data_IF_626491297542
#
_entry.id   IF_626491297542
#
_cell.length_a   1.000
_cell.length_b   1.000
_cell.length_c   1.000
_cell.angle_alpha   90.00
_cell.angle_beta   90.00
_cell.angle_gamma   90.00
#
_symmetry.space_group_name_H-M   'P 1'
#
loop_
_entity.id
_entity.type
_entity.pdbx_description
1 polymer ?
#
# COMPACT_ATOMS: atom_id res chain seq x y z
N UNK A 1 -4.11 9.56 18.25
CA UNK A 1 -4.83 9.53 16.53
C UNK A 1 -5.22 8.10 15.87
N UNK A 2 -5.65 8.39 14.68
CA UNK A 2 -6.27 6.68 14.17
C UNK A 2 -6.23 7.15 12.66
N UNK A 3 -6.30 5.70 12.06
CA UNK A 3 -6.49 5.27 10.40
C UNK A 3 -7.68 4.78 10.52
N UNK A 4 -8.92 5.67 9.94
CA UNK A 4 -9.93 5.06 9.15
C UNK A 4 -10.20 4.74 7.53
N UNK A 5 -10.70 3.16 7.23
CA UNK A 5 -10.97 3.46 6.18
C UNK A 5 -12.84 2.97 5.52
N UNK A 6 -13.32 3.29 4.47
CA UNK A 6 -14.95 3.36 4.10
C UNK A 6 -14.98 2.95 2.82
N UNK A 7 -15.65 2.07 2.21
CA UNK A 7 -15.80 2.22 1.18
C UNK A 7 -16.99 3.01 0.72
N UNK A 8 -16.82 4.08 -0.02
CA UNK A 8 -17.94 5.08 -0.51
C UNK A 8 -19.18 3.73 -0.95
N UNK A 9 -20.78 4.72 -1.11
CA UNK A 9 -21.46 4.33 -2.02
C UNK A 9 -21.30 4.27 -3.08
N UNK A 10 -20.12 5.13 -3.91
CA UNK A 10 -19.81 5.41 -4.91
C UNK A 10 -19.06 4.56 -5.80
N UNK A 11 -19.07 3.36 -4.91
CA UNK A 11 -17.72 2.27 -5.08
C UNK A 11 -15.69 2.90 -5.14
N UNK A 12 -15.93 3.55 -4.36
CA UNK A 12 -14.70 4.36 -4.02
C UNK A 12 -14.43 3.81 -2.44
N UNK A 13 -12.71 3.03 -2.46
CA UNK A 13 -12.08 3.30 -1.00
C UNK A 13 -11.54 4.17 -1.04
N UNK A 14 -11.78 4.63 1.00
CA UNK A 14 -10.90 6.10 1.54
C UNK A 14 -10.20 5.22 2.40
N UNK A 15 -8.57 5.55 2.50
CA UNK A 15 -7.78 5.30 4.01
C UNK A 15 -7.84 7.04 4.45
N UNK A 16 -8.10 7.44 5.54
CA UNK A 16 -8.31 8.40 6.21
C UNK A 16 -6.93 8.31 7.48
N UNK A 17 -6.22 9.59 7.63
CA UNK A 17 -5.49 9.62 8.91
C UNK A 17 -6.45 10.30 9.81
N UNK A 18 -7.64 10.37 10.69
CA UNK A 18 -8.15 11.06 12.19
C UNK A 18 -7.07 11.40 13.68
N UNK A 19 -8.06 12.58 14.17
CA UNK A 19 -7.79 12.28 15.40
C UNK A 19 -8.66 11.96 15.90
N UNK A 20 -7.97 11.69 17.05
CA UNK A 20 -9.26 10.95 18.31
C UNK A 20 -10.37 12.34 19.05
N UNK A 21 -9.54 13.54 18.89
CA UNK A 21 -10.99 14.39 19.38
C UNK A 21 -11.46 15.14 17.73
N UNK A 22 -12.34 15.27 17.66
CA UNK A 22 -13.08 15.69 16.32
C UNK A 22 -12.63 17.03 15.94
N UNK A 23 -12.37 17.99 17.28
CA UNK A 23 -12.06 19.46 16.48
C UNK A 23 -11.31 19.46 16.31
N UNK A 24 -9.76 18.52 16.15
CA UNK A 24 -8.24 18.69 16.45
C UNK A 24 -7.89 18.67 14.67
N UNK A 25 -7.03 19.62 14.14
CA UNK A 25 -7.14 19.29 12.57
C UNK A 25 -6.10 18.78 12.47
N UNK A 26 -6.28 17.57 11.03
CA UNK A 26 -5.21 16.97 11.18
C UNK A 26 -4.73 18.19 9.26
N UNK A 27 -3.22 17.60 9.47
CA UNK A 27 -2.70 18.45 8.37
C UNK A 27 -3.10 17.51 6.60
N UNK A 28 -3.33 18.84 5.80
CA UNK A 28 -3.58 17.88 4.37
C UNK A 28 -2.36 17.59 3.85
N UNK A 29 -2.36 16.75 2.79
CA UNK A 29 -3.24 15.79 2.35
C UNK A 29 -3.42 14.70 3.99
N UNK A 30 -4.80 14.82 4.03
CA UNK A 30 -5.28 13.31 5.29
C UNK A 30 -5.98 12.24 4.60
N UNK A 31 -6.45 12.16 3.41
CA UNK A 31 -7.23 11.09 3.22
C UNK A 31 -6.96 10.38 1.45
N UNK A 32 -5.98 9.73 1.39
CA UNK A 32 -6.25 8.27 0.62
C UNK A 32 -7.20 7.77 -0.39
N UNK A 33 -7.96 8.37 -1.78
CA UNK A 33 -9.09 7.63 -2.25
C UNK A 33 -9.09 6.96 -3.57
N UNK A 34 -9.05 5.59 -3.52
CA UNK A 34 -9.01 4.83 -4.40
C UNK A 34 -10.20 4.65 -5.03
N UNK A 35 -10.65 4.60 -6.40
CA UNK A 35 -11.59 4.23 -7.56
C UNK A 35 -11.76 3.00 -7.63
N UNK A 36 -12.15 2.18 -5.98
CA UNK A 36 -12.19 1.18 -6.36
C UNK A 36 -12.68 0.63 -4.84
N UNK A 37 -13.59 -0.74 -5.01
CA UNK A 37 -13.96 -1.43 -3.41
C UNK A 37 -13.23 -2.38 -3.18
N UNK A 38 -12.67 -1.87 -1.75
CA UNK A 38 -11.85 -3.63 -1.20
C UNK A 38 -12.50 -3.80 0.28
N UNK A 39 -13.22 -4.85 -0.01
CA UNK A 39 -13.83 -5.19 0.85
C UNK A 39 -13.67 -6.12 2.05
N UNK A 40 -11.96 -6.67 1.43
CA UNK A 40 -11.19 -7.94 2.56
C UNK A 40 -10.27 -7.39 3.31
N UNK A 41 -10.31 -5.39 3.89
CA UNK A 41 -9.13 -4.85 4.28
C UNK A 41 -8.86 -4.84 5.67
N UNK A 42 -7.46 -5.62 5.95
CA UNK A 42 -7.19 -6.34 6.98
C UNK A 42 -6.23 -4.94 7.86
N UNK A 43 -6.53 -4.85 8.99
CA UNK A 43 -6.15 -3.99 10.22
C UNK A 43 -4.80 -3.49 9.89
N UNK A 44 -3.81 -4.65 10.21
CA UNK A 44 -2.43 -4.69 9.93
C UNK A 44 -1.62 -3.85 8.82
N UNK A 45 -2.33 -4.20 7.50
CA UNK A 45 -2.33 -3.67 6.38
C UNK A 45 -2.61 -2.22 6.00
N UNK A 46 -4.02 -2.48 6.80
CA UNK A 46 -4.29 -0.62 6.94
C UNK A 46 -2.86 0.13 7.52
N UNK A 47 -3.01 -0.22 8.69
CA UNK A 47 -1.92 0.09 9.91
C UNK A 47 -0.92 0.69 8.98
N UNK A 48 -0.11 -0.72 8.21
CA UNK A 48 1.02 -0.07 7.89
C UNK A 48 0.49 0.67 6.67
N UNK A 49 0.14 0.38 5.47
CA UNK A 49 0.09 1.46 4.49
C UNK A 49 -0.42 3.15 5.13
N UNK A 50 -1.33 3.04 6.10
CA UNK A 50 -1.50 4.36 6.99
C UNK A 50 -0.56 4.79 7.25
N UNK A 51 0.33 4.26 7.98
CA UNK A 51 2.18 4.65 8.60
C UNK A 51 2.73 5.78 7.31
N UNK A 52 3.32 4.71 5.98
CA UNK A 52 3.55 4.70 5.03
C UNK A 52 3.21 6.54 4.25
N UNK A 53 1.71 5.83 3.75
CA UNK A 53 1.21 6.91 3.33
C UNK A 53 1.23 8.69 4.13
N UNK A 54 0.89 8.32 5.82
CA UNK A 54 0.80 9.73 6.57
C UNK A 54 2.11 9.94 7.20
N UNK A 55 2.99 9.64 7.28
CA UNK A 55 4.49 9.25 8.07
C UNK A 55 4.93 10.33 8.80
N UNK A 56 4.79 11.92 8.10
CA UNK A 56 5.23 12.80 8.43
C UNK A 56 4.34 13.40 10.14
N UNK A 57 2.91 12.85 9.69
CA UNK A 57 1.74 13.31 10.56
C UNK A 57 1.81 12.70 11.95
N UNK A 58 2.53 11.35 11.81
CA UNK A 58 2.05 10.26 13.00
C UNK A 58 3.23 10.21 13.92
N UNK A 59 4.65 10.62 13.70
CA UNK A 59 6.10 10.46 14.20
C UNK A 59 5.85 11.01 15.73
N UNK A 60 5.95 10.02 16.68
CA UNK A 60 5.79 10.09 17.55
C UNK A 60 4.22 10.32 18.67
N UNK A 61 3.31 9.87 17.63
CA UNK A 61 2.22 10.14 18.18
C UNK A 61 1.56 8.98 18.58
N UNK A 62 0.59 8.78 19.19
CA UNK A 62 -0.15 7.35 19.96
C UNK A 62 -1.17 7.05 18.78
N UNK A 63 -1.27 5.96 18.64
CA UNK A 63 -2.09 5.75 17.39
C UNK A 63 -3.17 4.28 17.95
N UNK A 64 -4.28 4.82 18.21
CA UNK A 64 -5.06 3.81 18.92
C UNK A 64 -6.14 3.15 18.23
N UNK A 65 -6.35 3.02 17.20
CA UNK A 65 -6.75 2.19 16.12
C UNK A 65 -6.51 2.52 14.43
N UNK A 66 -5.87 1.54 13.86
CA UNK A 66 -5.61 -0.30 14.08
C UNK A 66 -4.57 -0.49 15.39
N UNK A 67 -5.11 -1.29 15.86
CA UNK A 67 -4.32 -1.88 16.70
C UNK A 67 -3.28 -2.97 16.05
N UNK A 68 -2.19 -2.70 16.71
CA UNK A 68 -0.45 -3.43 15.89
C UNK A 68 -0.52 -4.74 16.52
N UNK A 69 0.19 -5.65 15.70
CA UNK A 69 0.56 -6.66 16.45
C UNK A 69 2.48 -6.34 17.11
N UNK A 70 2.57 -7.45 17.88
CA UNK A 70 3.74 -6.81 18.19
C UNK A 70 4.85 -7.12 17.60
N UNK A 71 5.04 -8.15 16.72
CA UNK A 71 6.29 -7.79 15.52
C UNK A 71 6.15 -6.56 14.41
N UNK A 72 4.94 -6.53 13.89
CA UNK A 72 4.44 -4.81 13.93
C UNK A 72 5.48 -3.69 14.90
N UNK A 73 4.66 -3.85 15.73
CA UNK A 73 5.43 -2.67 16.91
C UNK A 73 7.05 -2.87 16.79
N UNK A 74 7.47 -4.16 16.99
CA UNK A 74 8.61 -4.15 17.00
C UNK A 74 9.82 -3.74 16.04
N UNK A 75 9.26 -3.84 14.85
CA UNK A 75 9.66 -3.47 13.68
C UNK A 75 9.33 -1.98 13.43
N UNK A 76 8.58 -1.39 13.11
CA UNK A 76 8.27 -0.03 13.67
C UNK A 76 9.51 0.46 14.22
N UNK A 77 9.45 0.26 15.50
CA UNK A 77 10.56 0.90 16.71
C UNK A 77 12.21 1.10 15.94
N UNK A 78 11.95 -0.12 15.27
CA UNK A 78 13.28 -0.25 15.06
C UNK A 78 13.86 0.85 13.62
N UNK A 79 12.74 0.18 12.84
CA UNK A 79 12.96 1.47 11.49
C UNK A 79 13.07 2.97 11.63
N UNK A 80 11.76 3.43 12.58
CA UNK A 80 11.84 4.85 12.98
C UNK A 80 12.47 5.15 14.15
N UNK A 81 12.84 4.08 15.09
CA UNK A 81 13.97 4.71 16.31
C UNK A 81 12.77 5.35 17.58
N UNK A 82 13.49 7.06 17.71
CA UNK A 82 12.85 7.84 18.48
C UNK A 82 11.64 8.21 17.92
N UNK A 83 11.62 8.29 16.52
CA UNK A 83 10.35 8.46 16.21
C UNK A 83 9.45 8.52 15.91
N UNK A 84 9.34 6.52 16.08
CA UNK A 84 8.19 5.33 16.50
C UNK A 84 7.25 6.16 17.18
N UNK A 85 5.71 5.99 16.47
CA UNK A 85 4.81 5.87 17.04
C UNK A 85 4.21 4.76 18.16
N UNK A 86 3.60 5.39 18.80
CA UNK A 86 2.81 4.58 19.95
C UNK A 86 1.42 3.64 19.32
N UNK A 87 1.55 2.29 19.64
CA UNK A 87 0.67 1.36 19.31
C UNK A 87 -0.26 0.86 20.43
N UNK A 88 -1.44 0.65 20.33
CA UNK A 88 -2.29 -0.05 21.41
C UNK A 88 -2.02 -1.32 20.49
N UNK A 89 -1.48 -2.31 21.32
CA UNK A 89 -1.04 -3.87 20.72
C UNK A 89 -2.63 -4.60 20.89
N UNK A 90 -2.74 -5.63 19.81
CA UNK A 90 -3.75 -6.69 19.28
C UNK A 90 -2.96 -8.03 20.00
N UNK A 91 -3.97 -8.31 20.79
CA UNK A 91 -3.36 -9.76 21.63
C UNK A 91 -3.49 -10.43 20.92
N UNK A 92 -4.38 -10.88 19.85
CA UNK A 92 -4.61 -12.25 19.25
C UNK A 92 -5.58 -11.52 17.70
N UNK A 93 -4.11 -11.21 17.16
CA UNK A 93 -4.32 -10.95 15.26
C UNK A 93 -4.59 -12.16 14.90
N UNK A 94 -5.62 -11.84 14.36
CA UNK A 94 -6.28 -12.67 13.75
C UNK A 94 -5.89 -12.12 11.94
N UNK A 95 -4.90 -12.63 11.14
CA UNK A 95 -4.73 -12.26 10.03
C UNK A 95 -3.53 -13.53 9.00
N UNK A 96 -3.97 -14.17 8.38
CA UNK A 96 -2.60 -15.33 7.58
C UNK A 96 -2.76 -14.68 5.94
N UNK A 97 -2.10 -13.99 5.50
CA UNK A 97 -1.99 -13.72 3.97
C UNK A 97 -2.33 -15.35 3.28
N UNK A 98 -2.34 -15.46 2.36
CA UNK A 98 -2.92 -16.40 0.91
C UNK A 98 -1.91 -16.45 0.09
N UNK A 99 -1.15 -17.91 -0.12
CA UNK A 99 -0.29 -17.64 -1.29
C UNK A 99 -0.37 -18.02 -2.77
N UNK A 100 -1.67 -17.72 -3.37
CA UNK A 100 -2.08 -17.69 -3.91
C UNK A 100 -2.32 -16.06 -5.13
N UNK A 101 -1.30 -15.34 -5.10
CA UNK A 101 -1.34 -14.02 -5.83
C UNK A 101 -0.26 -14.01 -5.64
N UNK A 102 0.55 -12.98 -6.58
CA UNK A 102 1.28 -12.27 -6.10
C UNK A 102 0.97 -10.78 -7.17
N UNK A 103 1.32 -9.69 -6.45
CA UNK A 103 0.23 -8.12 -7.10
C UNK A 103 2.08 -7.63 -7.39
N UNK A 104 1.72 -7.00 -8.53
CA UNK A 104 2.93 -6.32 -8.92
C UNK A 104 2.78 -4.81 -9.70
N UNK A 105 2.57 -4.04 -8.39
CA UNK A 105 3.02 -2.66 -9.01
C UNK A 105 3.80 -1.92 -9.67
N UNK A 106 3.47 -1.46 -11.16
CA UNK A 106 4.25 -0.88 -11.58
C UNK A 106 3.47 0.64 -12.08
N UNK A 107 4.64 1.74 -13.01
CA UNK A 107 4.13 2.88 -13.92
C UNK A 107 3.72 1.93 -15.31
N UNK A 108 2.94 3.22 -15.36
CA UNK A 108 1.79 2.77 -16.76
C UNK A 108 2.53 2.15 -17.99
N UNK A 109 2.01 0.71 -18.25
CA UNK A 109 2.63 0.17 -19.36
C UNK A 109 0.96 -0.75 -19.79
N UNK A 110 1.02 0.24 -21.00
CA UNK A 110 -0.57 -0.10 -21.65
C UNK A 110 -0.36 -1.57 -22.49
N UNK A 111 -1.75 -2.33 -22.55
CA UNK A 111 -1.26 -3.80 -22.45
C UNK A 111 -0.46 -4.57 -22.33
N UNK A 112 0.32 -4.31 -21.42
CA UNK A 112 1.24 -5.19 -20.59
C UNK A 112 0.67 -6.05 -19.72
N UNK A 113 0.69 -7.31 -19.59
CA UNK A 113 0.48 -8.14 -18.61
C UNK A 113 1.29 -9.42 -17.90
N UNK A 114 1.56 -9.52 -16.74
CA UNK A 114 2.38 -10.51 -16.31
C UNK A 114 2.34 -11.94 -17.14
N UNK A 115 3.62 -12.18 -16.66
CA UNK A 115 3.75 -13.66 -17.52
C UNK A 115 3.14 -14.41 -16.79
N UNK A 116 2.13 -15.10 -16.80
CA UNK A 116 1.43 -16.87 -16.00
C UNK A 116 2.64 -18.10 -16.06
N UNK A 117 2.67 -18.17 -14.99
CA UNK A 117 3.15 -19.61 -15.12
C UNK A 117 2.29 -21.04 -14.00
N UNK A 118 2.18 -21.68 -14.32
CA UNK A 118 1.42 -23.41 -13.91
C UNK A 118 2.01 -23.11 -12.61
N UNK A 119 3.45 -23.44 -12.28
CA UNK A 119 4.19 -23.40 -11.25
C UNK A 119 4.39 -22.82 -10.13
N UNK A 120 3.63 -21.44 -10.77
CA UNK A 120 4.03 -20.11 -9.32
C UNK A 120 2.23 -19.84 -8.86
N UNK A 121 2.29 -18.97 -8.37
CA UNK A 121 1.32 -18.34 -8.04
C UNK A 121 0.76 -17.06 -8.89
N UNK A 122 -0.23 -16.61 -9.30
CA UNK A 122 -0.83 -16.19 -10.37
C UNK A 122 -0.35 -14.43 -10.05
N UNK A 123 -0.13 -13.92 -11.35
CA UNK A 123 0.65 -12.55 -11.35
C UNK A 123 -0.45 -11.82 -11.83
N UNK A 124 -0.28 -10.54 -11.30
CA UNK A 124 -1.45 -9.33 -11.40
C UNK A 124 -0.83 -8.28 -11.37
N UNK A 125 -0.66 -7.48 -12.75
CA UNK A 125 -0.58 -6.21 -12.52
C UNK A 125 -1.20 -5.41 -12.03
N UNK A 126 -0.50 -4.03 -11.18
CA UNK A 126 -1.50 -3.39 -10.51
C UNK A 126 -1.36 -2.05 -11.08
N UNK A 127 -1.83 -1.02 -12.03
CA UNK A 127 -1.21 0.57 -12.38
C UNK A 127 -2.32 1.10 -12.04
N UNK A 128 -1.69 2.16 -10.97
CA UNK A 128 -2.73 3.16 -10.67
C UNK A 128 -2.32 4.58 -11.12
N UNK A 129 -3.57 5.33 -11.46
CA UNK A 129 -3.71 6.46 -12.29
C UNK A 129 -4.22 7.49 -11.47
N UNK A 130 -3.81 8.73 -12.05
CA UNK A 130 -4.62 10.13 -10.94
C UNK A 130 -5.61 10.35 -11.68
N UNK A 131 -6.22 10.41 -10.82
CA UNK A 131 -8.07 10.64 -11.12
C UNK A 131 -8.08 11.72 -11.04
N UNK A 132 -7.33 13.02 -11.60
CA UNK A 132 -7.31 14.57 -12.15
C UNK A 132 -7.28 14.11 -13.70
N UNK A 133 -6.55 13.37 -14.31
CA UNK A 133 -6.53 12.79 -15.61
C UNK A 133 -7.28 11.72 -15.93
N UNK A 134 -7.45 10.59 -15.08
CA UNK A 134 -8.26 9.26 -15.63
C UNK A 134 -9.07 9.11 -14.47
N UNK A 135 -10.41 8.43 -14.62
CA UNK A 135 -11.84 8.64 -13.41
C UNK A 135 -12.11 6.94 -14.01
N UNK A 136 -11.39 6.30 -15.01
CA UNK A 136 -11.49 5.00 -15.12
C UNK A 136 -12.04 4.13 -13.78
N UNK A 137 -12.07 2.94 -14.82
CA UNK A 137 -11.72 1.60 -13.81
C UNK A 137 -11.48 0.67 -15.12
N UNK A 138 -10.03 -0.64 -14.82
CA UNK A 138 -10.26 -1.50 -15.95
C UNK A 138 -9.78 -2.91 -14.88
N UNK A 139 -10.53 -4.03 -15.38
CA UNK A 139 -10.29 -5.00 -14.67
C UNK A 139 -10.14 -6.21 -15.59
N UNK A 140 -8.91 -6.95 -15.83
CA UNK A 140 -8.76 -8.16 -16.01
C UNK A 140 -8.72 -9.29 -15.12
N UNK A 141 -8.21 -10.18 -16.03
CA UNK A 141 -8.03 -11.51 -15.03
C UNK A 141 -6.60 -10.84 -14.71
N UNK A 142 -5.78 -10.61 -15.28
CA UNK A 142 -3.87 -10.29 -15.19
C UNK A 142 -3.72 -9.07 -14.97
N UNK A 143 -4.73 -7.92 -15.22
CA UNK A 143 -4.51 -6.75 -15.19
C UNK A 143 -5.64 -5.85 -14.04
N UNK A 144 -5.24 -4.65 -13.51
CA UNK A 144 -6.12 -3.52 -12.39
C UNK A 144 -5.56 -2.44 -12.57
N UNK A 145 -6.22 -1.67 -13.22
CA UNK A 145 -6.25 -0.21 -13.47
C UNK A 145 -7.32 0.50 -12.70
N UNK A 146 -6.61 1.17 -11.56
CA UNK A 146 -7.58 2.46 -11.32
C UNK A 146 -7.19 3.60 -11.21
N UNK A 147 -8.03 4.26 -10.30
CA UNK A 147 -7.77 5.90 -10.72
C UNK A 147 -7.45 5.98 -8.70
N UNK A 148 -6.54 7.05 -8.77
CA UNK A 148 -6.16 7.19 -6.99
C UNK A 148 -6.34 9.05 -6.93
N UNK A 149 -6.49 9.69 -5.69
CA UNK A 149 -6.39 11.42 -5.85
C UNK A 149 -4.52 11.62 -5.45
N UNK A 150 -3.83 10.84 -5.86
CA UNK A 150 -2.07 11.04 -5.99
C UNK A 150 -2.08 12.22 -6.21
N UNK A 151 -2.38 12.90 -7.44
CA UNK A 151 -2.13 14.51 -7.21
C UNK A 151 -1.86 15.08 -5.30
N UNK A 152 -2.87 14.89 -4.94
CA UNK A 152 -3.53 15.58 -3.25
C UNK A 152 -2.08 15.24 -2.66
N UNK A 153 -0.98 14.62 -3.28
CA UNK A 153 0.39 14.11 -2.15
C UNK A 153 1.64 14.88 -3.53
N UNK A 154 1.05 15.36 -4.29
CA UNK A 154 2.38 16.00 -5.10
C UNK A 154 2.51 15.01 -5.85
N UNK A 155 4.48 14.97 -6.05
CA UNK A 155 5.13 14.05 -6.48
C UNK A 155 5.70 12.46 -5.85
N UNK A 156 4.70 12.11 -4.80
CA UNK A 156 5.33 11.11 -3.79
C UNK A 156 4.97 10.00 -4.92
N UNK A 157 3.82 9.75 -5.36
CA UNK A 157 3.57 8.34 -6.02
C UNK A 157 4.76 8.59 -6.78
N UNK A 158 5.82 9.23 -7.71
CA UNK A 158 6.70 9.24 -8.59
C UNK A 158 7.96 8.88 -7.74
N UNK A 159 7.98 9.25 -7.04
CA UNK A 159 9.67 9.45 -6.38
C UNK A 159 9.56 8.61 -4.97
N UNK A 160 8.71 8.19 -4.31
CA UNK A 160 8.67 8.10 -2.76
C UNK A 160 8.18 6.11 -2.93
N UNK A 161 8.55 5.35 -2.95
CA UNK A 161 8.79 3.92 -2.72
C UNK A 161 7.71 3.50 -1.71
N UNK A 162 7.83 4.17 -0.69
CA UNK A 162 7.07 3.65 0.38
C UNK A 162 5.24 3.83 0.07
N UNK A 163 5.28 5.29 -0.28
CA UNK A 163 3.74 5.49 -1.33
C UNK A 163 3.04 4.06 -1.96
N UNK A 164 4.06 3.71 -3.10
CA UNK A 164 3.89 2.86 -4.06
C UNK A 164 3.48 1.56 -3.14
N UNK A 165 4.34 0.97 -2.19
CA UNK A 165 4.11 0.02 -1.65
C UNK A 165 2.78 -0.21 -0.29
N UNK A 166 2.69 1.03 0.07
CA UNK A 166 1.03 1.20 1.10
C UNK A 166 0.26 1.03 -0.09
N UNK A 167 0.21 1.55 -1.18
CA UNK A 167 -0.91 1.55 -1.97
C UNK A 167 -0.95 -0.17 -2.69
N UNK A 168 0.01 -0.60 -3.06
CA UNK A 168 -0.32 -1.90 -3.25
C UNK A 168 -0.59 -3.11 -1.80
N UNK A 169 0.08 -2.66 -0.85
CA UNK A 169 -0.20 -3.28 0.17
C UNK A 169 -1.79 -3.25 0.74
N UNK A 170 -2.23 -1.76 0.06
CA UNK A 170 -3.85 -1.61 0.64
C UNK A 170 -4.72 -2.83 -0.49
N UNK A 171 -4.31 -2.93 -1.68
CA UNK A 171 -4.78 -3.98 -2.49
C UNK A 171 -4.35 -5.72 -2.25
N UNK A 172 -3.22 -5.66 -1.49
CA UNK A 172 -2.45 -7.32 -0.73
C UNK A 172 -3.69 -7.58 0.44
N UNK A 173 -3.84 -6.90 0.70
CA UNK A 173 -5.20 -7.34 1.83
C UNK A 173 -6.97 -7.62 1.41
N UNK A 174 -7.21 -6.68 0.50
CA UNK A 174 -8.50 -7.50 -0.20
C UNK A 174 -8.21 -8.41 -0.71
N UNK A 175 -6.56 -9.06 -1.62
CA UNK A 175 -6.38 -10.23 -2.64
C UNK A 175 -6.29 -11.33 -1.53
N UNK A 176 -5.41 -10.80 -0.49
CA UNK A 176 -4.96 -11.42 0.33
C UNK A 176 -3.66 -12.80 -0.31
N UNK A 177 -2.97 -11.62 -1.19
CA UNK A 177 -1.88 -11.69 -1.46
C UNK A 177 -0.88 -11.64 -0.53
N UNK A 178 0.03 -12.56 -0.62
CA UNK A 178 1.53 -12.98 0.58
C UNK A 178 2.42 -11.90 -0.55
N UNK A 179 2.60 -11.67 -1.92
CA UNK A 179 3.90 -11.08 -2.01
C UNK A 179 3.53 -9.84 -3.43
N UNK A 180 4.58 -8.89 -2.64
CA UNK A 180 4.37 -7.46 -3.40
C UNK A 180 5.92 -7.55 -4.29
N UNK A 181 5.34 -7.11 -5.36
CA UNK A 181 6.71 -6.90 -6.56
C UNK A 181 6.05 -5.43 -6.72
N UNK A 182 6.85 -4.27 -6.23
CA UNK A 182 6.98 -2.93 -6.84
C UNK A 182 8.26 -2.26 -7.46
N UNK A 183 7.52 -1.90 -8.51
CA UNK A 183 9.09 -1.32 -9.20
C UNK A 183 9.68 0.26 -8.64
N UNK A 184 11.08 0.21 -8.35
CA UNK A 184 11.36 1.03 -7.70
C UNK A 184 11.43 2.31 -8.76
N UNK A 185 10.55 3.47 -7.84
CA UNK A 185 10.55 5.01 -8.45
C UNK A 185 12.06 5.40 -9.27
N UNK A 186 12.03 6.21 -9.99
CA UNK A 186 12.94 6.71 -10.99
C UNK A 186 13.53 8.09 -10.14
N UNK A 187 12.92 8.68 -9.04
CA UNK A 187 13.51 9.44 -8.02
C UNK A 187 13.17 8.84 -6.67
N UNK A 188 14.20 9.31 -5.93
CA UNK A 188 14.49 8.75 -4.60
C UNK A 188 14.55 10.13 -3.58
N UNK A 189 13.20 10.30 -3.32
CA UNK A 189 12.64 11.23 -1.96
C UNK A 189 11.92 9.90 -0.66
N UNK A 190 12.97 9.07 -0.56
CA UNK A 190 12.03 8.03 0.52
C UNK A 190 12.97 8.25 1.52
N UNK A 191 11.46 8.44 3.13
CA UNK A 191 11.70 8.25 4.17
C UNK A 191 12.40 7.05 4.93
N UNK A 192 12.20 6.02 4.09
CA UNK A 192 12.41 4.61 3.97
C UNK A 192 13.39 4.12 3.68
N UNK A 193 14.40 3.33 3.53
CA UNK A 193 15.08 2.51 2.26
C UNK A 193 14.62 1.63 2.37
N UNK A 194 14.93 0.68 1.17
CA UNK A 194 14.33 -0.61 0.71
C UNK A 194 14.24 -2.17 1.47
N UNK A 195 15.11 -1.84 2.60
CA UNK A 195 15.62 -2.73 3.69
C UNK A 195 14.26 -2.61 5.01
N UNK A 196 14.10 -2.14 5.21
CA UNK A 196 13.47 -1.02 6.08
C UNK A 196 11.55 -1.50 5.99
N UNK A 197 11.26 -0.94 4.35
CA UNK A 197 10.20 -1.50 3.76
C UNK A 197 9.95 -2.92 3.47
N UNK A 198 11.04 -3.53 3.42
CA UNK A 198 10.99 -5.13 3.31
C UNK A 198 10.60 -5.82 4.64
N UNK A 199 11.18 -5.42 5.67
CA UNK A 199 11.32 -5.78 7.26
C UNK A 199 10.10 -4.98 7.17
N UNK A 200 9.04 -4.54 7.80
CA UNK A 200 8.19 -3.88 7.60
C UNK A 200 6.90 -4.44 7.08
N UNK A 201 7.06 -4.51 5.54
CA UNK A 201 6.56 -5.86 5.37
C UNK A 201 6.34 -7.34 5.85
N UNK A 202 7.41 -7.65 6.23
CA UNK A 202 7.66 -8.94 6.59
C UNK A 202 6.81 -9.40 7.82
N UNK A 203 6.92 -8.17 8.76
CA UNK A 203 6.06 -8.24 9.89
C UNK A 203 5.06 -8.20 10.19
N UNK A 204 3.84 -8.55 9.12
CA UNK A 204 2.58 -8.48 8.80
C UNK A 204 2.61 -9.75 7.50
N UNK A 205 3.40 -10.16 7.84
CA UNK A 205 3.49 -12.17 6.75
C UNK A 205 3.58 -11.25 5.38
N UNK A 206 3.98 -9.84 4.41
CA UNK A 206 3.78 -9.87 3.38
C UNK A 206 5.09 -9.71 2.80
N UNK A 207 5.67 -10.68 1.49
CA UNK A 207 7.15 -10.66 1.41
C UNK A 207 7.29 -9.51 0.42
N UNK A 208 7.57 -8.67 0.65
CA UNK A 208 8.50 -7.56 -0.59
C UNK A 208 9.15 -7.97 -1.06
N UNK A 209 9.41 -7.46 -2.71
CA UNK A 209 10.53 -7.36 -4.04
C UNK A 209 10.26 -5.80 -4.54
N UNK A 210 11.31 -5.15 -4.49
CA UNK A 210 11.42 -4.25 -5.47
C UNK A 210 12.30 -4.43 -6.83
N UNK A 211 11.71 -3.98 -7.51
CA UNK A 211 12.60 -4.35 -9.13
C UNK A 211 12.64 -3.12 -9.34
N UNK A 212 13.91 -2.90 -10.53
CA UNK A 212 13.96 -1.83 -11.61
C UNK A 212 13.40 -2.15 -12.56
N UNK A 213 13.00 -1.01 -13.30
CA UNK A 213 12.46 -1.04 -14.63
C UNK A 213 12.56 -2.33 -15.89
N UNK A 214 14.16 -2.30 -15.82
CA UNK A 214 14.40 -3.67 -16.49
C UNK A 214 14.16 -5.41 -16.09
N UNK A 215 14.36 -5.38 -14.97
CA UNK A 215 13.62 -6.88 -14.01
C UNK A 215 12.50 -6.63 -13.99
N UNK A 216 11.64 -5.76 -14.00
CA UNK A 216 10.39 -5.71 -14.05
C UNK A 216 9.71 -5.95 -15.53
N UNK A 217 10.82 -5.56 -16.55
CA UNK A 217 10.20 -5.82 -18.40
C UNK A 217 9.93 -7.23 -18.35
N UNK A 218 11.19 -7.95 -18.39
CA UNK A 218 11.30 -9.38 -17.85
C UNK A 218 10.23 -10.53 -17.45
N UNK A 219 9.22 -9.65 -16.53
CA UNK A 219 8.04 -10.21 -15.90
C UNK A 219 7.03 -10.31 -16.73
N UNK A 220 6.87 -9.43 -17.54
CA UNK A 220 5.68 -9.07 -18.55
C UNK A 220 5.86 -8.98 -19.95
N UNK A 221 4.85 -9.78 -19.93
CA UNK A 221 4.36 -9.72 -22.05
C UNK A 221 3.26 -8.47 -22.58
N UNK A 222 3.20 -8.08 -23.68
CA UNK A 222 2.70 -7.37 -24.33
C UNK A 222 1.59 -7.67 -25.48
N UNK A 223 0.30 -7.79 -24.87
CA UNK A 223 -0.92 -7.98 -25.18
C UNK A 223 -1.06 -7.10 -27.13
N UNK A 224 -1.14 -7.62 -27.88
CA UNK A 224 -1.67 -7.02 -29.31
C UNK A 224 -3.29 -6.48 -29.33
#
# INVERSE_FOLDING_TARGET
MRFGWENSLTGKFAIRERTEFPSESVSFPRELKLDLVLTGMNKSIALLAGLLIFNENIARQRLSWPKASLELDDSVRRVWGELAPRFEIDQNPDWTPDNHTVLILCDDRPYAVPIQSIEKPRQVLLQVRDSAHWTGKMFSIDRVEFAANISAFGRRFAEDLSFRVAIALLLCGDWRSSELVVERPKGSNTVFDENDLIDLCASIGIKLRVLDAAQLEEMLVYAK
#
